data_IF_391623504977
#
_entry.id   IF_391623504977
#
_cell.length_a   1.000
_cell.length_b   1.000
_cell.length_c   1.000
_cell.angle_alpha   90.00
_cell.angle_beta   90.00
_cell.angle_gamma   90.00
#
_symmetry.space_group_name_H-M   'P 1'
#
loop_
_entity.id
_entity.type
_entity.pdbx_description
1 polymer ?
#
# COMPACT_ATOMS: atom_id res chain seq x y z
N UNK A 1 -9.04 -26.37 4.78
CA UNK A 1 -8.17 -25.70 4.41
C UNK A 1 -6.66 -25.54 4.85
N UNK A 2 -5.44 -25.60 4.77
CA UNK A 2 -4.35 -25.22 5.22
C UNK A 2 -3.53 -24.01 6.27
N UNK A 3 -3.36 -23.44 6.88
CA UNK A 3 -3.04 -22.15 7.44
C UNK A 3 -2.07 -21.22 6.18
N UNK A 4 -1.24 -21.95 5.67
CA UNK A 4 -0.65 -21.43 4.68
C UNK A 4 -1.27 -21.09 3.19
N UNK A 5 -2.75 -21.57 3.20
CA UNK A 5 -3.49 -21.20 2.07
C UNK A 5 -4.13 -20.04 2.43
N UNK A 6 -4.84 -20.35 3.70
CA UNK A 6 -5.59 -18.61 4.35
C UNK A 6 -4.82 -17.48 4.94
N UNK A 7 -3.16 -17.56 5.21
CA UNK A 7 -2.36 -16.44 5.17
C UNK A 7 -2.10 -16.10 3.60
N UNK A 8 -1.71 -16.93 2.77
CA UNK A 8 -1.98 -16.64 1.03
C UNK A 8 -3.41 -15.94 0.69
N UNK A 9 -4.60 -15.95 1.13
CA UNK A 9 -5.76 -16.08 0.02
C UNK A 9 -5.56 -14.64 1.24
N UNK A 10 -5.90 -14.09 2.44
CA UNK A 10 -5.78 -12.95 3.08
C UNK A 10 -4.55 -11.94 2.60
N UNK A 11 -3.20 -12.09 2.41
CA UNK A 11 -2.37 -11.39 1.85
C UNK A 11 -2.64 -11.13 0.44
N UNK A 12 -3.60 -11.79 -0.64
CA UNK A 12 -3.57 -11.64 -1.46
C UNK A 12 -4.54 -10.57 -1.70
N UNK A 13 -6.14 -10.51 -1.10
CA UNK A 13 -7.31 -9.80 -0.75
C UNK A 13 -6.62 -8.95 -0.44
N UNK A 14 -5.69 -8.57 0.71
CA UNK A 14 -5.55 -6.89 1.45
C UNK A 14 -4.87 -6.69 0.26
N UNK A 15 -3.80 -6.76 -0.32
CA UNK A 15 -3.13 -6.33 -1.63
C UNK A 15 -4.04 -6.07 -2.39
N UNK A 16 -4.71 -6.78 -3.13
CA UNK A 16 -5.44 -6.22 -4.29
C UNK A 16 -6.44 -5.46 -3.51
N UNK A 17 -7.26 -5.27 -2.34
CA UNK A 17 -8.19 -3.95 -2.08
C UNK A 17 -7.79 -2.90 -1.46
N UNK A 18 -6.48 -2.84 -1.43
CA UNK A 18 -5.77 -2.01 -1.02
C UNK A 18 -5.06 -0.85 -2.02
N UNK A 19 -4.60 -2.01 -2.67
CA UNK A 19 -4.24 -0.98 -4.32
C UNK A 19 -4.98 -0.92 -5.31
N UNK A 20 -6.63 -1.05 -5.10
CA UNK A 20 -7.90 -0.94 -5.55
C UNK A 20 -8.36 0.86 -5.03
N UNK A 21 -8.21 0.87 -3.70
CA UNK A 21 -8.44 1.93 -2.63
C UNK A 21 -7.70 2.76 -2.90
N UNK A 22 -6.61 2.70 -3.16
CA UNK A 22 -5.34 3.57 -3.65
C UNK A 22 -6.17 3.94 -5.32
N UNK A 23 -6.26 3.34 -6.43
CA UNK A 23 -6.58 3.66 -7.08
C UNK A 23 -7.84 4.79 -7.58
N UNK A 24 -8.88 4.30 -6.59
CA UNK A 24 -9.93 4.89 -6.36
C UNK A 24 -10.20 6.14 -5.98
N UNK A 25 -9.81 6.36 -4.61
CA UNK A 25 -9.62 7.16 -3.69
C UNK A 25 -8.48 8.27 -3.53
N UNK A 26 -7.53 7.79 -3.95
CA UNK A 26 -6.13 8.62 -4.49
C UNK A 26 -6.08 8.88 -5.62
N UNK A 27 -6.03 7.98 -6.75
CA UNK A 27 -5.10 8.41 -8.19
C UNK A 27 -6.08 8.84 -8.74
N UNK A 28 -7.59 8.55 -9.05
CA UNK A 28 -8.62 9.26 -9.89
C UNK A 28 -8.74 10.60 -9.28
N UNK A 29 -8.49 10.71 -8.34
CA UNK A 29 -9.11 12.31 -7.66
C UNK A 29 -7.54 13.48 -8.07
N UNK A 30 -6.44 12.72 -7.70
CA UNK A 30 -5.25 13.29 -8.11
C UNK A 30 -4.89 13.90 -9.71
N UNK A 31 -5.78 12.76 -10.67
CA UNK A 31 -5.99 12.82 -11.91
C UNK A 31 -6.72 13.91 -12.64
N UNK A 32 -7.82 14.15 -11.62
CA UNK A 32 -8.98 15.15 -11.80
C UNK A 32 -8.80 16.30 -11.61
N UNK A 33 -7.94 16.35 -9.98
CA UNK A 33 -8.04 18.04 -9.86
C UNK A 33 -6.95 19.16 -10.28
N UNK A 34 -5.88 18.20 -11.39
CA UNK A 34 -5.13 19.52 -11.61
C UNK A 34 -5.65 19.46 -12.92
N UNK A 35 -5.44 20.73 -14.16
CA UNK A 35 -5.44 21.20 -15.13
C UNK A 35 -4.35 20.96 -16.43
N UNK A 36 -2.93 22.01 -15.51
CA UNK A 36 -1.62 20.54 -16.40
C UNK A 36 -1.04 19.42 -16.17
N UNK A 37 -1.08 18.41 -17.33
CA UNK A 37 -0.43 17.38 -17.21
C UNK A 37 0.84 16.98 -16.24
N UNK A 38 1.25 18.14 -16.22
CA UNK A 38 2.43 17.91 -15.46
C UNK A 38 2.41 18.37 -13.89
N UNK A 39 1.32 18.94 -13.51
CA UNK A 39 0.97 18.50 -12.61
C UNK A 39 0.51 17.58 -11.80
N UNK A 40 -0.45 17.40 -12.47
CA UNK A 40 -0.64 15.62 -12.16
C UNK A 40 -0.05 14.65 -12.01
N UNK A 41 0.95 14.31 -12.73
CA UNK A 41 1.50 13.27 -13.10
C UNK A 41 2.97 13.68 -11.54
N UNK A 42 3.31 14.74 -11.36
CA UNK A 42 3.87 15.38 -10.22
C UNK A 42 2.98 14.43 -8.81
N UNK A 43 1.79 15.01 -8.93
CA UNK A 43 1.22 14.57 -7.67
C UNK A 43 0.95 13.40 -8.08
N UNK A 44 0.34 12.60 -8.97
CA UNK A 44 0.63 11.34 -8.85
C UNK A 44 1.66 10.63 -8.41
N UNK A 45 2.99 11.08 -8.50
CA UNK A 45 4.08 10.37 -8.48
C UNK A 45 4.16 10.51 -6.85
N UNK A 46 3.99 11.77 -6.16
CA UNK A 46 4.08 11.95 -4.87
C UNK A 46 3.11 10.98 -3.88
N UNK A 47 1.61 10.95 -4.76
CA UNK A 47 0.86 9.55 -4.00
C UNK A 47 1.71 8.28 -3.65
N UNK A 48 2.14 7.68 -5.18
CA UNK A 48 2.71 6.47 -4.83
C UNK A 48 3.87 6.53 -3.75
N UNK A 49 4.70 7.53 -3.86
CA UNK A 49 5.49 7.46 -2.84
C UNK A 49 5.16 7.79 -1.15
N UNK A 50 4.10 8.40 -1.26
CA UNK A 50 3.43 8.26 0.32
C UNK A 50 2.63 7.10 0.68
N UNK A 51 2.50 6.11 -0.55
CA UNK A 51 1.29 4.80 -0.29
C UNK A 51 2.80 3.78 -0.08
N UNK A 52 3.91 4.00 -0.51
CA UNK A 52 5.02 2.96 -0.78
C UNK A 52 6.08 3.44 0.72
N UNK A 53 5.98 4.68 1.21
CA UNK A 53 6.46 5.17 2.40
C UNK A 53 5.34 4.08 3.92
N UNK A 54 4.22 4.19 3.28
CA UNK A 54 3.15 3.37 4.58
C UNK A 54 3.62 1.73 4.54
N UNK A 55 3.59 1.30 3.15
CA UNK A 55 4.12 0.03 2.83
C UNK A 55 5.09 -0.53 3.70
N UNK A 56 6.14 0.39 3.25
CA UNK A 56 7.48 0.49 3.69
C UNK A 56 7.56 -0.10 5.28
N UNK A 57 6.84 1.37 5.96
CA UNK A 57 6.47 1.74 7.73
C UNK A 57 5.75 0.47 8.33
N UNK A 58 4.81 -0.29 7.14
CA UNK A 58 3.85 -1.70 7.85
C UNK A 58 4.62 -2.34 8.21
N UNK A 59 5.39 -2.88 6.55
CA UNK A 59 6.21 -3.92 6.89
C UNK A 59 7.58 -3.99 7.39
N UNK A 60 8.18 -3.05 7.58
CA UNK A 60 9.22 -2.52 8.67
C UNK A 60 8.65 -3.40 10.04
N UNK A 61 7.40 -2.69 10.51
CA UNK A 61 7.13 -3.03 11.99
C UNK A 61 6.56 -4.43 12.21
N UNK A 62 6.31 -5.26 11.04
CA UNK A 62 5.64 -6.47 10.87
C UNK A 62 7.19 -7.23 10.80
N UNK A 63 7.90 -6.57 10.56
CA UNK A 63 9.53 -7.63 10.35
C UNK A 63 10.17 -7.17 11.81
N UNK A 64 9.47 -6.66 12.42
CA UNK A 64 10.49 -6.50 14.19
C UNK A 64 9.47 -7.21 14.76
N UNK A 65 8.20 -6.78 15.02
CA UNK A 65 7.64 -7.59 15.80
C UNK A 65 8.17 -9.37 15.77
N UNK A 66 8.09 -9.87 14.29
CA UNK A 66 8.71 -11.14 14.14
C UNK A 66 10.51 -11.42 14.56
N UNK A 67 11.24 -10.45 14.52
CA UNK A 67 12.56 -10.77 14.98
C UNK A 67 12.89 -10.32 16.17
N UNK A 68 11.89 -9.81 16.97
CA UNK A 68 11.95 -10.09 18.30
C UNK A 68 10.82 -10.58 18.98
N UNK A 69 10.55 -11.55 18.41
CA UNK A 69 9.53 -12.03 18.59
C UNK A 69 10.00 -13.35 19.77
N UNK A 70 11.53 -13.72 19.40
CA UNK A 70 11.99 -15.16 20.74
C UNK A 70 12.38 -14.12 21.25
N UNK A 71 12.86 -12.80 21.71
CA UNK A 71 13.87 -11.77 22.66
C UNK A 71 12.36 -10.99 23.66
N UNK A 72 11.30 -11.22 23.21
CA UNK A 72 10.26 -11.10 24.42
C UNK A 72 9.71 -11.71 25.24
#
# INVERSE_FOLDING_TARGET
>A
MSNTAITYLIGACAGVFSLAAYGAWVLVPVWTAYSRTWERLAAAFLSLYVLLAFVGIGTGIGALVIWFWDRL
#
